data_IF_357348329251
#
_entry.id   IF_357348329251
#
_cell.length_a   1.000
_cell.length_b   1.000
_cell.length_c   1.000
_cell.angle_alpha   90.00
_cell.angle_beta   90.00
_cell.angle_gamma   90.00
#
_symmetry.space_group_name_H-M   'P 1'
#
loop_
_entity.id
_entity.type
_entity.pdbx_description
1 polymer ?
#
# COMPACT_ATOMS: atom_id res chain seq x y z
N UNK A 1 -9.92 -5.46 -15.01
CA UNK A 1 -9.42 -4.57 -13.84
C UNK A 1 -8.27 -3.76 -14.12
N UNK A 2 -7.21 -4.36 -14.32
CA UNK A 2 -5.98 -3.54 -14.62
C UNK A 2 -5.48 -2.86 -15.66
N UNK A 3 -6.18 -2.69 -17.22
CA UNK A 3 -5.69 -3.25 -18.72
C UNK A 3 -5.48 -1.19 -18.37
N UNK A 4 -6.06 -0.87 -18.13
CA UNK A 4 -6.05 0.68 -18.53
C UNK A 4 -6.16 1.93 -16.67
N UNK A 5 -4.99 0.72 -15.75
CA UNK A 5 -4.60 1.45 -14.58
C UNK A 5 -3.47 1.60 -14.44
N UNK A 6 -3.35 3.71 -14.30
CA UNK A 6 -2.31 4.16 -13.86
C UNK A 6 -1.82 3.79 -12.41
N UNK A 7 -2.91 3.53 -11.60
CA UNK A 7 -2.68 3.27 -10.08
C UNK A 7 -2.86 1.84 -10.02
N UNK A 8 -2.58 0.67 -9.38
CA UNK A 8 -2.85 -0.51 -9.02
C UNK A 8 -2.74 -0.73 -7.30
N UNK A 9 -3.82 -1.00 -6.74
CA UNK A 9 -4.00 -1.22 -5.32
C UNK A 9 -3.68 -2.69 -5.34
N UNK A 10 -2.36 -2.77 -4.14
CA UNK A 10 -2.20 -4.18 -4.31
C UNK A 10 -2.77 -4.56 -2.57
N UNK A 11 -3.29 -5.69 -2.43
CA UNK A 11 -3.44 -6.25 -1.60
C UNK A 11 -3.98 -8.08 -1.12
N UNK A 12 -4.06 -7.89 0.01
CA UNK A 12 -4.55 -9.86 0.14
C UNK A 12 -6.56 -9.76 1.03
N UNK A 13 -6.47 -10.95 0.86
CA UNK A 13 -7.68 -11.32 1.82
C UNK A 13 -8.93 -10.18 1.71
N UNK A 14 -9.29 -10.33 2.87
CA UNK A 14 -10.54 -9.31 3.52
C UNK A 14 -10.06 -7.93 2.96
N UNK A 15 -8.73 -7.19 2.73
CA UNK A 15 -8.55 -6.03 2.52
C UNK A 15 -8.58 -5.95 1.15
N UNK A 16 -8.24 -6.52 0.41
CA UNK A 16 -8.29 -6.97 -1.49
C UNK A 16 -9.62 -7.17 -1.42
N UNK A 17 -11.02 -7.79 -0.60
CA UNK A 17 -12.32 -7.39 -0.95
C UNK A 17 -13.02 -6.26 -0.84
N UNK A 18 -12.51 -6.01 0.64
CA UNK A 18 -12.88 -4.26 0.51
C UNK A 18 -12.19 -3.08 -0.41
N UNK A 19 -10.82 -3.09 -0.95
CA UNK A 19 -10.61 -2.30 -1.99
C UNK A 19 -11.34 -2.59 -3.10
N UNK A 20 -11.98 -3.89 -3.52
CA UNK A 20 -12.78 -3.83 -4.69
C UNK A 20 -14.03 -3.24 -4.67
N UNK A 21 -14.56 -3.19 -4.02
CA UNK A 21 -16.01 -1.95 -3.06
C UNK A 21 -15.53 -0.93 -3.87
N UNK A 22 -14.31 0.06 -3.35
CA UNK A 22 -14.24 1.33 -3.62
C UNK A 22 -14.22 1.87 -4.76
N UNK A 23 -13.30 0.67 -5.87
CA UNK A 23 -12.87 0.93 -7.13
C UNK A 23 -13.82 1.63 -7.93
N UNK A 24 -14.91 0.67 -7.99
CA UNK A 24 -15.88 1.64 -9.00
C UNK A 24 -16.27 3.35 -8.55
N UNK A 25 -16.24 3.65 -7.19
CA UNK A 25 -16.10 4.92 -7.00
C UNK A 25 -14.81 5.70 -7.18
N UNK A 26 -13.88 5.36 -7.33
CA UNK A 26 -12.32 5.97 -7.60
C UNK A 26 -12.66 6.48 -8.76
N UNK A 27 -12.81 5.07 -9.78
CA UNK A 27 -13.30 5.57 -11.26
C UNK A 27 -13.85 6.35 -11.55
N UNK A 28 -14.99 6.73 -10.89
CA UNK A 28 -16.41 7.54 -10.99
C UNK A 28 -15.68 8.60 -11.09
N UNK A 29 -14.44 9.19 -10.13
CA UNK A 29 -14.00 10.18 -9.61
C UNK A 29 -12.94 10.37 -10.40
N UNK A 30 -12.66 10.02 -11.71
CA UNK A 30 -11.63 10.39 -12.44
C UNK A 30 -10.45 9.40 -12.31
N UNK A 31 -10.10 8.28 -11.61
CA UNK A 31 -9.38 7.63 -11.12
C UNK A 31 -8.87 6.57 -12.02
N UNK A 32 -7.54 6.06 -12.54
CA UNK A 32 -7.19 5.42 -13.53
C UNK A 32 -6.90 4.05 -12.20
N UNK A 33 -7.70 4.02 -12.01
CA UNK A 33 -7.28 2.91 -10.32
C UNK A 33 -7.96 1.12 -10.92
N UNK A 34 -7.03 0.23 -10.24
CA UNK A 34 -7.31 -0.98 -10.78
C UNK A 34 -6.55 -1.98 -9.03
N UNK A 35 -6.66 -3.02 -9.61
CA UNK A 35 -6.50 -4.09 -8.01
C UNK A 35 -5.98 -4.99 -8.35
N UNK A 36 -4.61 -5.43 -8.13
CA UNK A 36 -4.23 -6.57 -7.27
C UNK A 36 -4.18 -7.14 -6.49
N UNK A 37 -5.66 -8.55 -6.52
CA UNK A 37 -5.20 -9.53 -5.04
C UNK A 37 -4.74 -10.28 -5.31
N UNK A 38 -3.69 -10.33 -4.22
CA UNK A 38 -2.73 -11.84 -4.32
C UNK A 38 -3.71 -12.73 -3.44
N UNK A 39 -3.85 -13.54 -4.06
CA UNK A 39 -3.92 -15.15 -3.96
C UNK A 39 -3.34 -16.23 -3.43
N UNK A 40 -1.89 -16.26 -3.90
CA UNK A 40 -1.23 -16.79 -3.37
C UNK A 40 0.13 -15.64 -2.67
N UNK A 41 0.32 -16.40 -1.81
CA UNK A 41 1.67 -15.68 -1.05
C UNK A 41 3.08 -16.41 -0.86
N UNK A 42 3.19 -18.12 -0.90
CA UNK A 42 3.99 -18.82 -0.61
C UNK A 42 3.58 -19.74 -1.55
N UNK A 43 4.59 -20.26 -2.56
CA UNK A 43 5.62 -19.15 -2.89
C UNK A 43 5.18 -18.01 -3.56
N UNK A 44 6.36 -17.13 -3.45
CA UNK A 44 5.64 -15.80 -3.79
C UNK A 44 6.04 -15.41 -4.85
N UNK A 45 5.02 -15.30 -6.01
CA UNK A 45 5.37 -14.70 -7.15
C UNK A 45 5.77 -13.46 -7.78
N UNK A 46 7.24 -13.63 -7.86
CA UNK A 46 7.68 -12.12 -7.66
C UNK A 46 8.13 -11.76 -9.43
N UNK A 47 7.89 -13.14 -10.59
CA UNK A 47 8.21 -12.80 -12.13
C UNK A 47 6.94 -12.54 -12.64
N UNK A 48 5.81 -13.10 -11.73
CA UNK A 48 4.38 -12.85 -12.78
C UNK A 48 4.17 -11.42 -11.95
N UNK A 49 4.53 -10.64 -11.05
CA UNK A 49 4.37 -9.47 -10.04
C UNK A 49 5.55 -8.30 -10.67
N UNK A 50 6.31 -8.43 -11.31
CA UNK A 50 7.01 -8.11 -12.26
C UNK A 50 6.70 -7.75 -13.00
N UNK A 51 6.14 -8.54 -13.72
CA UNK A 51 5.17 -8.17 -15.09
C UNK A 51 4.08 -7.57 -15.09
N UNK A 52 3.31 -7.47 -14.40
CA UNK A 52 2.22 -6.76 -13.78
C UNK A 52 2.09 -5.25 -13.50
N UNK A 53 3.20 -5.28 -12.59
CA UNK A 53 3.91 -3.87 -12.50
C UNK A 53 4.62 -2.77 -12.95
N UNK A 54 5.08 -3.22 -13.94
CA UNK A 54 6.28 -2.92 -14.67
C UNK A 54 5.32 -1.72 -15.74
N UNK A 55 4.40 -1.57 -15.77
CA UNK A 55 3.35 -0.55 -16.44
C UNK A 55 3.14 0.63 -15.34
N UNK A 56 2.63 0.27 -14.11
CA UNK A 56 1.92 1.08 -12.89
C UNK A 56 2.67 2.03 -13.10
N UNK A 57 2.13 3.13 -12.66
CA UNK A 57 2.83 4.78 -12.07
C UNK A 57 2.56 3.98 -10.96
N UNK A 58 2.15 3.92 -10.22
CA UNK A 58 1.80 4.14 -8.82
C UNK A 58 1.31 2.99 -8.11
N UNK A 59 2.11 2.27 -7.48
CA UNK A 59 1.20 0.93 -6.26
C UNK A 59 0.69 0.74 -5.23
N UNK A 60 -0.21 1.09 -4.91
CA UNK A 60 -1.10 1.24 -3.40
C UNK A 60 -0.73 0.05 -2.61
N UNK A 61 -0.19 -0.08 -1.75
CA UNK A 61 -0.10 -1.54 -0.91
C UNK A 61 -0.64 -1.51 0.09
N UNK A 62 -1.62 -2.06 0.49
CA UNK A 62 -2.91 -1.93 2.08
C UNK A 62 -2.38 -3.27 2.53
N UNK A 63 -1.45 -3.50 3.92
CA UNK A 63 -1.45 -4.75 4.67
C UNK A 63 -2.15 -4.49 5.81
N UNK A 64 -2.35 -6.16 6.15
CA UNK A 64 -2.84 -5.90 7.75
C UNK A 64 -1.95 -6.73 8.71
N UNK A 65 -0.39 -6.34 8.74
CA UNK A 65 0.13 -6.78 9.43
C UNK A 65 1.26 -5.89 9.38
N UNK A 66 2.23 -6.16 9.89
CA UNK A 66 3.80 -5.02 10.25
C UNK A 66 4.77 -6.26 10.41
N UNK A 67 5.56 -5.95 9.67
CA UNK A 67 7.21 -6.20 10.24
C UNK A 67 7.67 -5.41 10.84
N UNK A 68 7.61 -6.07 11.74
CA UNK A 68 7.95 -5.35 12.96
C UNK A 68 9.29 -4.44 12.75
N UNK A 69 10.03 -3.36 13.00
CA UNK A 69 10.94 -2.42 12.80
C UNK A 69 11.03 -1.67 11.33
N UNK A 70 10.25 -2.50 10.44
CA UNK A 70 9.80 -2.12 9.34
C UNK A 70 8.66 -1.25 8.92
N UNK A 71 8.08 -2.03 7.67
CA UNK A 71 7.12 -2.09 7.06
C UNK A 71 5.72 -2.78 6.86
N UNK A 72 4.76 -2.97 6.22
CA UNK A 72 3.69 -4.19 5.77
C UNK A 72 4.40 -5.32 4.84
N UNK A 73 4.14 -6.57 5.46
CA UNK A 73 5.12 -7.40 4.65
C UNK A 73 4.79 -7.45 3.08
N UNK A 74 3.51 -7.43 2.45
CA UNK A 74 3.59 -7.49 1.26
C UNK A 74 3.98 -6.10 0.50
N UNK A 75 3.95 -4.88 1.45
CA UNK A 75 4.69 -3.73 0.55
C UNK A 75 6.55 -4.29 0.48
N UNK A 76 7.34 -4.63 1.70
CA UNK A 76 8.28 -4.88 1.47
C UNK A 76 8.65 -6.06 0.44
N UNK A 77 7.96 -7.30 0.52
CA UNK A 77 7.91 -8.27 -0.60
C UNK A 77 7.69 -7.74 -2.11
N UNK A 78 6.94 -6.97 -2.31
CA UNK A 78 6.87 -6.26 -3.52
C UNK A 78 7.79 -5.43 -3.97
N UNK A 79 8.74 -4.68 -3.10
CA UNK A 79 9.61 -3.78 -3.78
C UNK A 79 10.69 -4.38 -3.67
N UNK A 80 10.79 -5.30 -3.07
CA UNK A 80 12.23 -6.66 -3.63
C UNK A 80 11.82 -7.10 -4.20
N UNK A 81 10.52 -7.54 -5.15
CA UNK A 81 10.13 -8.28 -6.66
C UNK A 81 10.34 -7.64 -7.48
N UNK A 82 10.12 -6.27 -7.48
CA UNK A 82 10.57 -4.85 -8.46
C UNK A 82 11.60 -4.35 -8.61
N UNK A 83 12.33 -4.96 -7.70
CA UNK A 83 14.20 -4.43 -7.33
C UNK A 83 14.56 -4.62 -8.65
N UNK A 84 15.41 -3.67 -9.25
CA UNK A 84 16.38 -3.41 -10.56
C UNK A 84 15.22 -3.42 -12.03
N UNK A 85 13.89 -3.08 -12.02
CA UNK A 85 13.18 -3.06 -12.80
C UNK A 85 14.11 -1.14 -13.21
N UNK A 86 14.07 -1.22 -14.63
CA UNK A 86 14.46 0.14 -15.50
C UNK A 86 13.11 1.42 -14.70
N UNK A 87 12.54 1.12 -14.64
CA UNK A 87 11.18 1.85 -14.35
C UNK A 87 10.66 1.10 -13.67
N UNK A 88 10.46 1.64 -12.05
CA UNK A 88 10.07 0.92 -10.70
C UNK A 88 8.48 1.87 -10.94
N UNK A 89 7.64 1.63 -10.31
CA UNK A 89 6.47 2.23 -10.38
C UNK A 89 6.67 3.16 -8.95
N UNK A 90 6.12 4.33 -8.63
CA UNK A 90 6.10 4.50 -6.95
C UNK A 90 5.01 3.50 -6.10
N UNK A 91 5.88 3.17 -5.17
CA UNK A 91 4.78 2.03 -4.18
C UNK A 91 4.66 2.56 -2.70
N UNK A 92 3.88 2.73 -2.08
CA UNK A 92 3.51 2.92 -1.18
C UNK A 92 2.49 2.20 -0.32
N UNK A 93 3.30 2.00 0.65
CA UNK A 93 2.14 0.52 1.78
C UNK A 93 1.88 1.93 3.40
N UNK A 94 0.41 0.97 3.09
CA UNK A 94 -0.21 1.69 4.42
C UNK A 94 -0.53 -0.08 5.20
N UNK A 95 -0.54 0.33 6.41
CA UNK A 95 -0.96 -0.75 7.44
C UNK A 95 -2.47 -0.09 8.06
N UNK A 96 -3.79 -1.25 7.93
CA UNK A 96 -4.66 -1.38 8.11
C UNK A 96 -5.39 -2.33 9.28
N UNK A 97 -6.15 -1.94 9.96
CA UNK A 97 -7.08 -3.41 10.87
C UNK A 97 -6.39 -4.12 11.35
N UNK A 98 -5.61 -3.33 12.18
CA UNK A 98 -4.28 -3.96 13.20
C UNK A 98 -5.28 -4.39 14.66
N UNK A 99 -5.15 -5.41 15.32
CA UNK A 99 -6.21 -5.69 16.98
C UNK A 99 -6.91 -5.99 15.90
N UNK A 100 -7.65 -6.63 14.64
CA UNK A 100 -8.26 -7.02 14.32
C UNK A 100 -9.80 -6.02 13.70
N UNK A 101 -9.59 -4.67 14.27
CA UNK A 101 -10.28 -3.48 13.77
C UNK A 101 -10.68 -3.61 12.32
N UNK A 102 -11.68 -3.19 11.80
CA UNK A 102 -12.39 -2.88 10.89
C UNK A 102 -11.35 -2.06 9.33
N UNK A 103 -11.84 -2.49 8.25
CA UNK A 103 -11.19 -1.51 6.77
C UNK A 103 -12.41 -1.29 6.57
N UNK A 104 -12.57 -0.03 6.41
CA UNK A 104 -13.85 0.47 5.70
C UNK A 104 -13.76 1.26 4.06
N UNK A 105 -14.43 1.36 3.29
CA UNK A 105 -13.82 2.35 2.26
C UNK A 105 -13.11 3.68 2.35
N UNK A 106 -13.41 3.90 3.12
CA UNK A 106 -12.77 5.55 3.92
C UNK A 106 -11.25 5.35 3.84
N UNK A 107 -10.94 4.39 4.19
CA UNK A 107 -9.77 4.06 4.59
C UNK A 107 -8.95 3.72 3.25
N UNK A 108 -9.41 3.16 2.35
CA UNK A 108 -8.93 2.84 1.17
C UNK A 108 -8.76 4.09 0.34
N UNK A 109 -9.91 4.40 0.11
CA UNK A 109 -9.83 5.89 -0.63
C UNK A 109 -8.73 6.97 0.43
N UNK A 110 -8.81 7.16 1.66
CA UNK A 110 -7.91 8.10 2.12
C UNK A 110 -6.30 7.56 1.96
N UNK A 111 -5.95 6.40 1.89
CA UNK A 111 -4.65 5.92 1.36
C UNK A 111 -4.25 5.86 0.06
N UNK A 112 -5.69 5.43 -0.43
CA UNK A 112 -5.05 5.77 -2.57
C UNK A 112 -4.53 7.68 -2.48
N UNK A 113 -5.99 8.56 -2.30
CA UNK A 113 -5.51 9.53 -2.35
C UNK A 113 -3.80 10.59 -1.52
N UNK A 114 -3.65 9.92 -0.23
CA UNK A 114 -2.45 9.91 0.31
C UNK A 114 -1.03 9.59 -0.76
N UNK A 115 -1.50 8.20 -1.60
CA UNK A 115 -0.34 7.96 -2.23
C UNK A 115 -0.05 8.56 -3.60
N UNK A 116 -0.99 8.97 -4.09
CA UNK A 116 -1.13 9.88 -5.32
C UNK A 116 -0.38 11.29 -4.90
N UNK A 117 -0.98 12.05 -3.59
CA UNK A 117 -0.35 13.35 -3.36
C UNK A 117 1.11 13.29 -2.86
N UNK A 118 1.80 12.12 -2.52
CA UNK A 118 3.27 12.00 -2.00
C UNK A 118 3.96 11.17 -3.35
N UNK A 119 3.32 10.75 -4.54
CA UNK A 119 4.22 10.33 -5.79
C UNK A 119 3.96 11.67 -6.35
N UNK A 120 3.54 12.35 -6.62
CA UNK A 120 3.22 13.68 -7.23
C UNK A 120 4.38 14.57 -6.93
N UNK A 121 4.79 14.24 -5.54
CA UNK A 121 5.76 15.38 -4.48
C UNK A 121 7.47 14.50 -4.96
N UNK A 122 7.41 13.33 -5.06
CA UNK A 122 8.18 11.96 -5.09
C UNK A 122 8.83 11.74 -3.62
N UNK A 123 7.86 12.57 -3.10
CA UNK A 123 8.34 11.71 -0.96
C UNK A 123 8.52 10.41 -1.48
N UNK A 124 9.98 9.72 -0.88
CA UNK A 124 10.12 8.00 -1.04
C UNK A 124 9.69 7.58 0.62
N UNK A 125 9.25 6.55 -0.02
CA UNK A 125 7.77 6.16 0.96
C UNK A 125 8.73 4.93 1.99
N UNK A 126 9.43 5.76 2.61
CA UNK A 126 10.76 5.28 3.99
C UNK A 126 9.60 4.82 5.50
N UNK A 127 8.57 5.58 5.28
CA UNK A 127 7.80 5.50 6.53
C UNK A 127 5.96 5.01 6.62
N UNK A 128 6.35 3.89 7.39
CA UNK A 128 5.16 3.10 7.61
C UNK A 128 3.77 3.86 7.99
N UNK A 129 2.88 3.95 7.11
CA UNK A 129 1.93 5.29 7.62
C UNK A 129 0.46 4.00 7.92
N UNK A 130 -0.20 4.60 9.14
CA UNK A 130 -1.07 3.87 9.45
C UNK A 130 -2.73 4.25 9.29
N UNK A 131 -3.40 3.78 9.01
CA UNK A 131 -4.83 3.86 8.72
C UNK A 131 -5.96 2.91 9.65
N UNK A 132 -6.72 3.86 10.08
CA UNK A 132 -7.86 2.93 11.07
C UNK A 132 -7.32 2.93 12.61
N UNK A 133 -6.12 3.52 13.14
CA UNK A 133 -5.58 3.34 14.49
C UNK A 133 -6.04 4.28 14.66
N UNK A 134 -6.06 4.79 16.22
CA UNK A 134 -6.02 5.93 16.92
C UNK A 134 -4.81 5.74 17.45
N UNK A 135 -3.50 6.51 16.74
CA UNK A 135 -2.29 6.83 17.54
C UNK A 135 -2.38 8.01 18.14
N UNK A 136 -3.25 8.90 18.05
CA UNK A 136 -2.81 10.56 18.51
C UNK A 136 -3.31 10.12 19.52
N UNK A 137 -4.35 8.98 20.20
CA UNK A 137 -5.04 9.10 21.48
C UNK A 137 -3.09 8.45 22.53
N UNK A 138 -2.73 7.70 21.88
CA UNK A 138 -1.61 7.28 22.71
C UNK A 138 -0.20 8.23 22.40
N UNK A 139 -0.79 8.97 23.71
CA UNK A 139 0.73 10.34 24.10
C UNK A 139 1.57 9.76 24.14
N UNK A 140 2.92 10.44 23.62
CA UNK A 140 4.40 10.35 24.46
C UNK A 140 5.17 9.63 23.54
N UNK A 141 4.87 9.16 22.16
CA UNK A 141 5.69 8.25 21.18
C UNK A 141 6.49 9.08 19.90
N UNK A 142 7.48 9.65 20.25
CA UNK A 142 7.94 10.06 19.20
C UNK A 142 9.03 9.83 18.49
N UNK A 143 9.03 8.98 17.91
CA UNK A 143 9.96 7.95 16.98
C UNK A 143 11.61 9.09 16.75
N UNK A 144 11.44 10.51 16.40
CA UNK A 144 12.68 10.78 16.46
C UNK A 144 13.16 10.52 17.55
N UNK A 145 12.91 10.34 19.13
CA UNK A 145 13.57 10.29 20.23
C UNK A 145 14.30 8.60 20.83
N UNK A 146 13.65 7.71 19.45
CA UNK A 146 14.43 6.41 19.80
C UNK A 146 15.33 6.39 18.86
N UNK A 147 15.87 7.31 17.80
CA UNK A 147 17.60 7.34 17.18
C UNK A 147 18.24 8.38 17.58
N UNK A 148 17.79 9.37 18.39
CA UNK A 148 19.18 10.37 18.94
C UNK A 148 20.35 10.09 19.62
N UNK A 149 20.44 8.84 19.65
CA UNK A 149 21.59 7.89 20.51
C UNK A 149 22.36 7.41 19.63
N UNK A 150 22.64 7.50 18.51
CA UNK A 150 23.51 6.72 17.25
C UNK A 150 24.51 7.93 17.19
#
# INVERSE_FOLDING_TARGET
>A
MTEDADILIFAMGSVASQARNVIGQLRKDGLKVGLVSLKLFRPFPASQLRELFKEAKLVVVFDRDIGYGYEGVLSYELKAALYGLKQSPFIKGFIVGLGGRDVTDQHITKGVNKAIKESEKGIISHETDFIGLKLDDLGDYDEKDYFKGG
#
